data_IF_590011264711
#
_entry.id   IF_590011264711
#
_cell.length_a   1.000
_cell.length_b   1.000
_cell.length_c   1.000
_cell.angle_alpha   90.00
_cell.angle_beta   90.00
_cell.angle_gamma   90.00
#
_symmetry.space_group_name_H-M   'P 1'
#
loop_
_entity.id
_entity.type
_entity.pdbx_description
1 polymer ?
#
# COMPACT_ATOMS: atom_id res chain seq x y z
N UNK A 1 14.03 18.98 -2.04
CA UNK A 1 15.07 19.81 -3.44
C UNK A 1 14.66 19.31 -4.60
N UNK A 2 13.40 19.72 -5.86
CA UNK A 2 13.37 18.84 -6.26
C UNK A 2 13.81 19.96 -7.55
N UNK A 3 14.95 18.98 -8.40
CA UNK A 3 15.73 19.52 -9.48
C UNK A 3 14.71 20.35 -10.99
N UNK A 4 14.44 21.05 -11.15
CA UNK A 4 13.79 21.46 -12.08
C UNK A 4 14.57 21.23 -13.73
N UNK A 5 15.24 20.19 -14.39
CA UNK A 5 15.29 20.36 -15.48
C UNK A 5 14.68 20.69 -16.31
N UNK A 6 14.79 22.16 -16.75
CA UNK A 6 14.32 22.58 -17.89
C UNK A 6 14.83 22.29 -19.13
N UNK A 7 14.40 21.23 -19.90
CA UNK A 7 14.61 20.83 -21.45
C UNK A 7 14.38 22.13 -22.05
N UNK A 8 15.30 22.83 -22.83
CA UNK A 8 15.23 23.94 -23.19
C UNK A 8 15.15 23.04 -24.91
N UNK A 9 13.93 23.23 -25.17
CA UNK A 9 13.82 22.61 -27.14
C UNK A 9 13.93 23.52 -27.78
N UNK A 10 15.47 23.87 -28.12
CA UNK A 10 15.83 24.64 -29.30
C UNK A 10 15.09 24.26 -30.63
N UNK A 11 13.91 24.79 -31.09
CA UNK A 11 13.27 24.84 -32.30
C UNK A 11 14.01 25.76 -33.30
N UNK A 12 15.14 24.37 -34.03
CA UNK A 12 15.71 25.17 -35.59
C UNK A 12 14.38 25.52 -35.97
N UNK A 13 14.04 26.57 -36.33
CA UNK A 13 13.18 27.03 -37.28
C UNK A 13 14.23 27.14 -38.85
N UNK A 14 13.77 25.96 -39.50
CA UNK A 14 14.58 26.04 -41.22
C UNK A 14 13.75 27.44 -41.68
N UNK A 15 14.59 27.95 -41.77
CA UNK A 15 14.06 29.08 -42.75
C UNK A 15 13.00 29.11 -44.09
N UNK A 16 11.75 29.44 -44.05
CA UNK A 16 10.85 29.00 -45.68
C UNK A 16 11.44 29.24 -47.15
N UNK A 17 12.33 28.48 -47.15
CA UNK A 17 12.71 28.13 -48.90
C UNK A 17 12.02 29.49 -49.80
N UNK A 18 13.29 30.05 -50.44
CA UNK A 18 12.61 31.39 -51.64
C UNK A 18 11.97 31.03 -52.51
N UNK A 19 11.33 30.26 -52.24
CA UNK A 19 10.25 29.65 -53.73
C UNK A 19 8.76 30.59 -53.75
N UNK A 20 8.63 30.58 -52.69
CA UNK A 20 7.48 31.78 -52.68
C UNK A 20 7.11 32.85 -53.04
N UNK A 21 8.39 33.31 -53.49
CA UNK A 21 8.10 34.86 -54.37
C UNK A 21 8.40 34.31 -56.15
N UNK A 22 7.38 33.59 -56.32
CA UNK A 22 7.22 33.45 -58.09
C UNK A 22 5.66 33.31 -58.41
N UNK A 23 4.86 33.78 -57.51
CA UNK A 23 3.14 33.56 -57.46
C UNK A 23 2.66 35.48 -57.72
N UNK A 24 3.80 35.82 -58.31
CA UNK A 24 3.34 37.45 -58.20
C UNK A 24 3.67 37.87 -59.94
N UNK A 25 4.10 37.11 -60.62
CA UNK A 25 4.74 38.02 -62.70
C UNK A 25 4.20 36.87 -63.43
N UNK A 26 2.62 36.78 -63.35
CA UNK A 26 1.77 36.08 -64.46
C UNK A 26 0.44 37.07 -64.10
N UNK A 27 0.21 38.28 -63.94
CA UNK A 27 -1.10 39.18 -64.29
C UNK A 27 -0.86 40.49 -64.80
N UNK A 28 0.04 39.73 -66.31
CA UNK A 28 0.14 41.26 -67.18
C UNK A 28 -0.97 40.67 -68.27
N UNK A 29 -2.11 40.92 -68.63
CA UNK A 29 -3.00 40.89 -69.39
C UNK A 29 -4.52 40.09 -69.67
N UNK A 30 -4.86 40.00 -67.87
CA UNK A 30 -6.08 39.41 -67.75
C UNK A 30 -6.83 39.94 -67.51
N UNK A 31 -7.97 39.86 -67.71
CA UNK A 31 -9.76 40.43 -68.10
C UNK A 31 -9.90 40.39 -66.61
N UNK A 32 -10.87 41.50 -66.08
CA UNK A 32 -11.31 41.16 -64.37
C UNK A 32 -12.17 40.06 -63.91
N UNK A 33 -12.43 39.52 -65.09
CA UNK A 33 -13.42 38.38 -65.06
C UNK A 33 -12.58 36.63 -64.47
N UNK A 34 -11.56 37.32 -65.41
CA UNK A 34 -10.62 35.61 -65.42
C UNK A 34 -10.07 35.91 -64.06
N UNK A 35 -9.65 36.60 -63.71
CA UNK A 35 -8.99 36.71 -62.66
C UNK A 35 -9.56 36.49 -61.90
N UNK A 36 -10.66 36.60 -61.65
CA UNK A 36 -11.81 36.56 -60.27
C UNK A 36 -12.04 34.70 -60.72
N UNK A 37 -12.34 34.05 -61.55
CA UNK A 37 -12.10 32.89 -62.09
C UNK A 37 -11.06 31.54 -61.61
N UNK A 38 -9.80 32.48 -61.71
CA UNK A 38 -8.37 31.43 -61.22
C UNK A 38 -8.46 31.78 -59.58
N UNK A 39 -8.80 32.81 -59.29
CA UNK A 39 -8.66 32.97 -58.23
C UNK A 39 -9.77 31.91 -57.33
N UNK A 40 -10.72 31.51 -57.75
CA UNK A 40 -11.66 30.76 -57.28
C UNK A 40 -11.31 29.38 -57.47
N UNK A 41 -10.73 29.18 -58.45
CA UNK A 41 -10.46 27.95 -58.77
C UNK A 41 -9.24 27.33 -58.09
N UNK A 42 -8.12 28.37 -57.15
CA UNK A 42 -7.32 28.29 -56.92
C UNK A 42 -7.69 28.48 -55.19
N UNK A 43 -8.75 28.91 -54.91
CA UNK A 43 -9.44 28.67 -53.36
C UNK A 43 -10.02 27.56 -53.39
N UNK A 44 -10.60 26.92 -54.40
CA UNK A 44 -11.43 25.62 -54.01
C UNK A 44 -10.52 24.59 -54.24
N UNK A 45 -9.20 24.83 -55.00
CA UNK A 45 -8.68 23.53 -55.64
C UNK A 45 -7.48 23.36 -54.23
N UNK A 46 -6.81 24.38 -53.75
CA UNK A 46 -6.13 24.40 -52.44
C UNK A 46 -6.19 24.82 -51.45
N UNK A 47 -6.96 25.22 -50.64
CA UNK A 47 -7.59 25.35 -49.31
C UNK A 47 -7.76 23.87 -48.69
N UNK A 48 -8.18 22.61 -49.34
CA UNK A 48 -8.18 21.43 -48.50
C UNK A 48 -6.76 20.70 -48.29
N UNK A 49 -5.91 21.36 -48.85
CA UNK A 49 -4.46 20.56 -48.91
C UNK A 49 -3.20 21.33 -48.17
N UNK A 50 -3.57 22.32 -47.76
CA UNK A 50 -2.37 23.12 -47.00
C UNK A 50 -3.06 23.26 -45.15
N UNK A 51 -4.20 22.85 -45.11
CA UNK A 51 -4.49 22.82 -43.70
C UNK A 51 -5.25 21.12 -43.73
N UNK A 52 -4.92 20.57 -43.06
CA UNK A 52 -5.48 19.38 -42.74
C UNK A 52 -6.39 19.75 -41.57
N UNK A 53 -7.87 19.68 -41.87
CA UNK A 53 -9.16 20.40 -41.35
C UNK A 53 -8.71 20.18 -39.81
N UNK A 54 -8.85 21.52 -39.84
CA UNK A 54 -8.25 22.03 -38.11
C UNK A 54 -9.03 20.82 -36.34
N UNK A 55 -9.89 20.10 -37.09
CA UNK A 55 -9.74 18.59 -36.45
C UNK A 55 -9.55 17.70 -36.58
N UNK A 56 -8.63 17.56 -37.32
CA UNK A 56 -7.62 16.75 -37.69
C UNK A 56 -6.62 17.19 -36.45
N UNK A 57 -5.70 18.35 -36.72
CA UNK A 57 -5.33 18.86 -35.93
C UNK A 57 -5.26 18.67 -34.51
N UNK A 58 -6.49 18.97 -34.65
CA UNK A 58 -7.12 18.70 -32.73
C UNK A 58 -6.78 17.28 -32.25
N UNK A 59 -7.46 16.75 -33.73
CA UNK A 59 -7.47 15.16 -33.14
C UNK A 59 -5.39 14.68 -32.68
N UNK A 60 -4.95 15.15 -33.56
CA UNK A 60 -3.67 14.39 -33.75
C UNK A 60 -3.06 15.24 -32.13
N UNK A 61 -2.99 16.34 -31.70
CA UNK A 61 -2.83 16.88 -30.86
C UNK A 61 -3.25 16.70 -29.47
N UNK A 62 -4.55 15.80 -29.21
CA UNK A 62 -5.11 15.57 -28.20
C UNK A 62 -4.65 13.87 -28.15
N UNK A 63 -4.45 13.37 -29.26
CA UNK A 63 -3.64 12.13 -29.16
C UNK A 63 -1.94 11.84 -28.63
N UNK A 64 -1.30 13.52 -29.36
CA UNK A 64 -0.17 13.62 -28.15
C UNK A 64 0.01 13.95 -26.69
N UNK A 65 -0.87 14.88 -26.34
CA UNK A 65 -1.32 14.86 -25.33
C UNK A 65 -1.38 13.80 -24.09
N UNK A 66 -2.39 12.45 -24.35
CA UNK A 66 -2.30 11.64 -24.32
C UNK A 66 -1.54 10.47 -23.63
N UNK A 67 -0.84 10.98 -24.76
CA UNK A 67 0.48 9.83 -24.53
C UNK A 67 1.40 10.54 -23.62
N UNK A 68 1.77 11.75 -23.57
CA UNK A 68 2.75 12.92 -22.69
C UNK A 68 2.06 12.42 -21.20
N UNK A 69 0.94 12.38 -21.05
CA UNK A 69 0.12 12.44 -19.46
C UNK A 69 0.66 11.21 -18.92
N UNK A 70 1.91 11.32 -17.90
CA UNK A 70 2.68 9.99 -17.33
C UNK A 70 1.49 8.97 -16.58
N UNK A 71 1.35 8.06 -17.02
CA UNK A 71 0.12 7.26 -16.63
C UNK A 71 0.52 6.78 -14.72
N UNK A 72 -0.09 7.15 -14.89
CA UNK A 72 -0.20 7.54 -12.92
C UNK A 72 0.01 6.47 -12.49
N UNK A 73 1.37 6.02 -12.51
CA UNK A 73 1.62 4.60 -12.19
C UNK A 73 1.55 4.04 -10.37
N UNK A 74 0.25 3.94 -10.15
CA UNK A 74 -0.22 3.30 -8.98
C UNK A 74 0.81 2.65 -8.29
N UNK A 75 0.80 3.53 -7.01
CA UNK A 75 1.63 3.14 -6.08
C UNK A 75 2.06 1.30 -5.45
N UNK A 76 0.58 1.46 -5.89
CA UNK A 76 -0.03 -0.12 -5.15
C UNK A 76 0.20 -1.29 -5.80
N UNK A 77 0.78 -0.91 -7.51
CA UNK A 77 1.40 -2.09 -8.50
C UNK A 77 2.63 -2.65 -7.96
N UNK A 78 3.28 -1.63 -7.29
CA UNK A 78 4.51 -2.44 -6.57
C UNK A 78 5.11 -2.71 -5.74
N UNK A 79 4.18 -2.67 -4.57
CA UNK A 79 3.77 -3.36 -3.56
C UNK A 79 4.02 -5.53 -3.50
N UNK A 80 5.19 -5.65 -3.74
CA UNK A 80 5.12 -7.21 -3.69
C UNK A 80 4.89 -7.57 -2.46
N UNK A 81 4.08 -8.42 -2.21
CA UNK A 81 4.09 -8.91 -0.50
C UNK A 81 5.38 -9.87 -0.35
N UNK A 82 5.84 -9.51 1.21
CA UNK A 82 7.34 -10.27 1.39
C UNK A 82 6.90 -11.48 2.50
N UNK A 83 7.69 -12.40 2.08
CA UNK A 83 7.47 -13.38 3.17
C UNK A 83 8.24 -13.57 4.43
N UNK A 84 8.76 -12.69 4.55
CA UNK A 84 9.03 -12.04 5.77
C UNK A 84 7.99 -11.45 6.58
N UNK A 85 7.29 -10.87 6.53
CA UNK A 85 5.78 -10.80 7.20
C UNK A 85 5.27 -11.42 8.08
N UNK A 86 5.81 -12.21 8.07
CA UNK A 86 5.43 -13.28 9.07
C UNK A 86 6.63 -13.40 10.38
N UNK A 87 7.77 -13.03 9.98
CA UNK A 87 8.63 -12.54 11.16
C UNK A 87 8.43 -11.46 12.18
N UNK A 88 8.10 -10.56 11.15
CA UNK A 88 7.84 -8.84 11.43
C UNK A 88 6.30 -9.68 12.63
N UNK A 89 5.16 -10.27 12.10
CA UNK A 89 3.88 -10.67 12.92
C UNK A 89 4.40 -10.54 14.00
N UNK A 90 5.24 -11.98 14.16
CA UNK A 90 5.57 -12.78 15.43
C UNK A 90 6.19 -11.74 16.29
N UNK A 91 6.96 -10.72 16.05
CA UNK A 91 7.82 -9.87 16.73
C UNK A 91 6.72 -8.97 17.26
N UNK A 92 6.03 -8.54 16.00
CA UNK A 92 5.10 -7.30 17.20
C UNK A 92 3.94 -7.82 17.91
N UNK A 93 3.00 -9.15 17.79
CA UNK A 93 2.47 -9.87 18.62
C UNK A 93 3.05 -9.72 19.99
N UNK A 94 4.41 -10.52 19.82
CA UNK A 94 5.74 -10.47 21.29
C UNK A 94 5.90 -9.10 22.02
N UNK A 95 5.78 -8.23 21.25
CA UNK A 95 6.22 -6.86 21.64
C UNK A 95 4.60 -6.44 22.44
N UNK A 96 3.45 -6.35 21.64
CA UNK A 96 2.54 -6.47 21.77
C UNK A 96 1.72 -6.87 23.60
N UNK A 97 2.11 -7.99 23.21
CA UNK A 97 1.75 -8.83 24.51
C UNK A 97 2.74 -8.42 25.66
N UNK A 98 3.82 -8.16 25.73
CA UNK A 98 4.66 -7.66 26.61
C UNK A 98 4.16 -6.32 26.89
N UNK A 99 4.21 -5.37 26.25
CA UNK A 99 3.40 -3.80 26.59
C UNK A 99 2.12 -3.90 27.00
N UNK A 100 1.30 -4.83 26.66
CA UNK A 100 -0.38 -4.85 27.59
C UNK A 100 0.30 -5.45 28.72
N UNK A 101 0.90 -6.33 29.08
CA UNK A 101 1.07 -7.27 30.74
C UNK A 101 1.25 -5.85 31.07
N UNK A 102 2.89 -5.37 30.96
CA UNK A 102 3.13 -4.10 31.51
C UNK A 102 2.24 -3.39 31.85
N UNK A 103 1.58 -2.18 31.36
CA UNK A 103 0.30 -1.61 30.97
C UNK A 103 -0.41 -1.83 32.09
N UNK A 104 -0.58 -3.29 32.15
CA UNK A 104 -1.76 -3.75 32.85
C UNK A 104 -1.20 -3.55 34.90
N UNK A 105 0.31 -3.81 34.47
CA UNK A 105 0.93 -3.48 35.83
C UNK A 105 0.58 -2.50 36.42
N UNK A 106 1.31 -1.65 35.06
CA UNK A 106 1.36 -0.18 35.91
C UNK A 106 -0.23 0.10 36.11
N UNK A 107 -1.08 0.00 35.49
CA UNK A 107 -2.41 0.44 36.11
C UNK A 107 -2.75 -0.52 37.57
N UNK A 108 -2.43 -1.52 37.72
CA UNK A 108 -3.06 -1.78 39.40
C UNK A 108 -1.88 -0.80 40.36
N UNK A 109 -0.89 -0.93 39.66
CA UNK A 109 0.53 0.14 40.76
C UNK A 109 -0.54 1.12 41.15
N UNK A 110 -0.70 2.20 40.24
CA UNK A 110 -1.60 3.11 40.18
C UNK A 110 -2.72 3.38 40.75
N UNK A 111 -3.77 2.20 40.44
CA UNK A 111 -4.62 2.11 41.37
C UNK A 111 -4.65 2.38 42.76
N UNK A 112 -3.33 1.25 42.93
CA UNK A 112 -2.93 1.47 44.57
C UNK A 112 -2.64 2.70 45.18
N UNK A 113 -1.95 3.19 44.93
CA UNK A 113 -1.50 4.27 45.09
C UNK A 113 -2.56 5.19 45.64
N UNK A 114 -3.60 5.05 44.32
CA UNK A 114 -4.65 6.25 44.86
C UNK A 114 -5.61 5.77 45.86
N UNK A 115 -5.76 4.35 45.91
CA UNK A 115 -6.40 3.76 47.52
C UNK A 115 -5.79 4.34 48.95
N UNK A 116 -4.24 4.36 48.63
CA UNK A 116 -3.80 4.80 50.01
C UNK A 116 -3.60 5.76 50.34
N UNK A 117 -4.09 7.41 49.39
CA UNK A 117 -4.17 8.59 49.66
C UNK A 117 -5.63 9.08 49.60
N UNK A 118 -6.27 8.68 48.93
CA UNK A 118 -7.70 9.62 48.81
C UNK A 118 -8.26 8.88 50.38
N UNK A 119 -8.47 10.43 50.62
CA UNK A 119 -9.64 10.30 51.98
C UNK A 119 -10.97 9.65 51.78
N UNK A 120 -11.33 8.45 52.14
CA UNK A 120 -12.52 7.81 52.00
C UNK A 120 -13.99 8.47 51.88
N UNK A 121 -13.73 8.85 50.50
CA UNK A 121 -15.13 9.47 49.71
C UNK A 121 -15.41 8.05 48.84
N UNK A 122 -16.77 7.60 49.05
CA UNK A 122 -17.32 6.76 47.99
C UNK A 122 -17.60 6.90 46.82
N UNK A 123 -17.37 8.50 46.22
CA UNK A 123 -17.25 8.83 44.90
C UNK A 123 -16.43 8.73 44.05
N UNK A 124 -14.55 8.32 44.99
CA UNK A 124 -13.44 7.84 44.42
C UNK A 124 -13.20 6.52 44.31
N UNK A 125 -13.85 5.59 44.77
CA UNK A 125 -13.87 4.46 44.85
C UNK A 125 -14.40 3.86 43.97
N UNK A 126 -15.13 4.29 43.09
CA UNK A 126 -16.18 3.91 41.95
C UNK A 126 -15.05 4.46 40.71
N UNK A 127 -14.63 5.28 40.58
CA UNK A 127 -13.43 5.57 39.87
C UNK A 127 -12.40 4.96 39.81
N UNK A 128 -11.86 4.36 40.89
CA UNK A 128 -10.72 3.90 40.75
C UNK A 128 -11.13 2.29 40.71
N UNK A 129 -12.35 2.00 40.75
CA UNK A 129 -12.68 0.60 40.28
C UNK A 129 -12.85 0.36 38.81
N UNK A 130 -13.35 0.94 38.37
CA UNK A 130 -13.99 1.10 36.77
C UNK A 130 -12.43 1.57 35.96
N UNK A 131 -10.86 2.40 36.90
CA UNK A 131 -10.02 2.36 36.03
C UNK A 131 -9.38 0.77 36.49
N UNK A 132 -9.15 0.05 37.24
CA UNK A 132 -8.57 -0.90 37.27
C UNK A 132 -9.68 -2.32 36.46
N UNK A 133 -11.07 -2.12 36.26
CA UNK A 133 -11.29 -2.74 35.62
C UNK A 133 -10.94 -2.88 34.29
N UNK A 134 -10.81 -1.45 33.62
CA UNK A 134 -10.43 -1.25 32.25
C UNK A 134 -8.85 -2.14 32.14
N UNK A 135 -8.05 -1.83 32.93
CA UNK A 135 -6.97 -2.32 32.65
C UNK A 135 -6.99 -4.03 33.16
N UNK A 136 -7.77 -4.81 34.23
CA UNK A 136 -8.00 -6.04 33.76
C UNK A 136 -8.69 -6.47 32.67
N UNK A 137 -9.51 -6.51 32.32
CA UNK A 137 -10.97 -6.55 31.55
C UNK A 137 -10.88 -6.61 29.84
N UNK A 138 -10.19 -4.94 29.59
CA UNK A 138 -10.37 -4.25 28.41
C UNK A 138 -8.83 -4.43 27.39
N UNK A 139 -7.69 -4.54 28.53
CA UNK A 139 -6.44 -4.73 28.03
C UNK A 139 -6.41 -5.70 27.26
N UNK A 140 -6.67 -7.17 28.01
CA UNK A 140 -7.06 -8.31 27.44
C UNK A 140 -7.68 -8.07 26.08
N UNK A 141 -8.81 -7.49 25.83
CA UNK A 141 -9.81 -7.38 24.87
C UNK A 141 -9.14 -6.64 23.49
N UNK A 142 -7.78 -5.56 24.14
CA UNK A 142 -7.60 -4.57 23.18
C UNK A 142 -6.51 -5.78 22.79
N UNK A 143 -5.42 -6.39 23.07
CA UNK A 143 -4.59 -7.20 22.63
C UNK A 143 -5.18 -8.38 21.73
N UNK A 144 -6.34 -9.12 21.73
CA UNK A 144 -6.62 -9.83 21.21
C UNK A 144 -7.29 -8.88 19.73
N UNK A 145 -8.14 -8.04 19.94
CA UNK A 145 -8.12 -7.00 18.51
C UNK A 145 -7.07 -6.70 18.10
N UNK A 146 -5.92 -5.98 18.75
CA UNK A 146 -4.66 -5.75 17.97
C UNK A 146 -4.10 -7.01 17.38
N UNK A 147 -4.10 -8.38 17.69
CA UNK A 147 -3.54 -9.65 17.15
C UNK A 147 -4.47 -9.61 16.18
N UNK A 148 -5.64 -9.71 15.81
CA UNK A 148 -6.81 -10.04 14.90
C UNK A 148 -6.18 -8.92 13.71
N UNK A 149 -6.45 -7.38 13.98
CA UNK A 149 -6.10 -6.86 13.31
C UNK A 149 -4.27 -7.46 12.43
N UNK A 150 -3.49 -7.91 13.22
CA UNK A 150 -2.35 -8.37 12.91
C UNK A 150 -2.80 -9.34 11.57
N UNK A 151 -3.25 -10.38 12.27
CA UNK A 151 -3.22 -11.64 11.57
C UNK A 151 -3.83 -11.20 10.25
N UNK A 152 -4.82 -10.59 10.49
CA UNK A 152 -5.57 -9.89 9.22
C UNK A 152 -5.16 -9.05 8.15
N UNK A 153 -3.94 -8.20 8.73
CA UNK A 153 -2.64 -7.44 8.18
C UNK A 153 -1.77 -8.43 7.07
N UNK A 154 -1.06 -9.69 7.47
CA UNK A 154 -0.89 -10.30 7.10
C UNK A 154 -1.26 -11.05 6.40
N UNK A 155 -2.82 -11.70 6.23
CA UNK A 155 -3.58 -12.44 4.86
C UNK A 155 -3.75 -11.47 4.01
N UNK A 156 -4.15 -10.03 4.21
CA UNK A 156 -3.89 -9.23 3.10
C UNK A 156 -2.97 -9.00 2.73
N UNK A 157 -1.96 -8.69 3.38
CA UNK A 157 -0.13 -8.87 2.37
C UNK A 157 0.14 -9.84 1.25
N UNK A 158 -0.50 -11.01 2.08
CA UNK A 158 -0.34 -12.81 1.62
C UNK A 158 -0.86 -12.89 0.33
N UNK A 159 -1.95 -11.77 -0.08
CA UNK A 159 -2.78 -11.51 -1.43
C UNK A 159 -2.19 -11.01 -2.57
N UNK A 160 -1.12 -10.31 -2.15
CA UNK A 160 -0.12 -8.98 -2.47
C UNK A 160 0.94 -9.75 -2.98
N UNK A 161 1.29 -11.07 -2.39
CA UNK A 161 2.10 -11.62 -3.36
C UNK A 161 2.21 -12.64 -4.58
N UNK A 162 2.92 -12.26 -5.43
CA UNK A 162 3.14 -13.16 -6.56
C UNK A 162 4.06 -14.30 -6.91
N UNK A 163 2.63 -15.41 -7.19
CA UNK A 163 3.10 -16.74 -7.06
C UNK A 163 4.08 -17.11 -8.12
N UNK A 164 4.82 -17.47 -7.67
CA UNK A 164 6.65 -18.00 -8.42
C UNK A 164 6.92 -19.56 -7.48
N UNK A 165 7.18 -20.40 -8.01
CA UNK A 165 7.37 -21.66 -7.26
C UNK A 165 8.33 -21.97 -6.87
N UNK A 166 9.30 -21.16 -7.17
CA UNK A 166 10.68 -21.16 -6.34
C UNK A 166 10.07 -20.33 -4.76
N UNK A 167 9.27 -19.43 -4.39
CA UNK A 167 8.49 -18.76 -3.15
C UNK A 167 8.16 -19.55 -2.11
N UNK A 168 7.78 -21.11 -2.96
CA UNK A 168 7.06 -22.15 -1.79
C UNK A 168 8.17 -22.19 -0.72
N UNK A 169 9.64 -22.45 -1.41
CA UNK A 169 10.88 -23.35 -0.60
C UNK A 169 11.11 -21.90 0.15
N UNK A 170 10.90 -20.56 -0.23
CA UNK A 170 11.48 -19.30 0.58
C UNK A 170 10.51 -19.30 1.98
N UNK A 171 8.98 -19.23 1.64
CA UNK A 171 8.09 -19.46 2.52
C UNK A 171 7.86 -20.78 3.19
N UNK A 172 8.00 -21.51 3.18
CA UNK A 172 8.55 -22.65 4.55
C UNK A 172 9.84 -22.34 5.28
N UNK A 173 10.54 -21.63 4.56
CA UNK A 173 12.21 -21.75 5.21
C UNK A 173 11.88 -20.34 6.31
N UNK A 174 11.17 -19.65 5.72
CA UNK A 174 10.27 -18.46 6.52
C UNK A 174 9.48 -18.43 7.56
N UNK A 175 9.03 -19.31 6.98
CA UNK A 175 8.35 -20.13 8.50
C UNK A 175 8.79 -21.04 9.42
N UNK A 176 9.71 -21.89 9.00
CA UNK A 176 10.61 -22.52 9.55
C UNK A 176 11.07 -21.79 11.08
N UNK A 177 11.90 -20.46 10.43
CA UNK A 177 12.81 -19.28 11.22
C UNK A 177 11.40 -18.66 12.00
N UNK A 178 10.80 -18.29 11.75
CA UNK A 178 9.36 -17.91 12.80
C UNK A 178 9.18 -18.59 13.84
N UNK A 179 8.95 -19.87 13.15
CA UNK A 179 8.64 -20.86 15.08
C UNK A 179 9.97 -20.88 15.39
N UNK A 180 10.88 -20.88 15.04
CA UNK A 180 11.98 -21.17 16.34
C UNK A 180 12.16 -19.64 17.05
N UNK A 181 11.85 -19.07 15.93
CA UNK A 181 12.21 -17.40 16.95
C UNK A 181 10.72 -17.23 17.62
N UNK A 182 9.43 -17.70 17.44
CA UNK A 182 8.33 -17.70 18.05
C UNK A 182 8.54 -18.86 19.38
N UNK A 183 9.38 -20.03 19.51
CA UNK A 183 9.94 -20.52 20.25
C UNK A 183 10.71 -19.51 21.45
N UNK A 184 11.55 -19.20 20.83
CA UNK A 184 12.17 -18.24 21.90
C UNK A 184 11.65 -17.57 23.01
N UNK A 185 11.16 -16.92 21.92
CA UNK A 185 10.56 -15.90 22.44
C UNK A 185 9.31 -15.94 23.68
N UNK A 186 8.47 -17.15 23.22
CA UNK A 186 7.70 -17.99 24.37
C UNK A 186 8.26 -18.19 25.48
N UNK A 187 9.65 -18.83 25.60
CA UNK A 187 10.24 -19.16 26.63
C UNK A 187 10.79 -17.66 27.08
N UNK A 188 11.16 -16.77 26.84
CA UNK A 188 11.34 -15.71 26.94
C UNK A 188 10.15 -14.66 27.86
N UNK A 189 9.03 -15.05 27.77
CA UNK A 189 7.79 -14.78 28.50
C UNK A 189 7.18 -15.42 29.46
N UNK A 190 7.98 -16.83 29.15
CA UNK A 190 7.65 -17.58 30.88
C UNK A 190 8.77 -16.97 31.81
N UNK A 191 10.12 -17.10 31.47
CA UNK A 191 10.98 -16.65 32.26
C UNK A 191 9.88 -15.01 32.86
N UNK A 192 9.65 -14.32 32.05
CA UNK A 192 9.05 -12.87 32.52
C UNK A 192 8.09 -13.21 33.59
N UNK A 193 7.00 -14.13 33.36
CA UNK A 193 5.98 -14.43 33.91
C UNK A 193 6.28 -15.03 35.38
N UNK A 194 7.51 -15.64 35.50
CA UNK A 194 8.54 -16.12 36.88
C UNK A 194 8.47 -15.09 37.88
N UNK A 195 8.91 -14.13 37.04
CA UNK A 195 9.13 -12.22 38.43
C UNK A 195 8.26 -12.21 39.06
N UNK A 196 8.09 -11.89 40.19
CA UNK A 196 7.09 -11.24 41.40
C UNK A 196 5.86 -10.89 41.26
N UNK A 197 6.62 -9.73 40.39
CA UNK A 197 5.13 -8.86 40.20
C UNK A 197 4.32 -8.92 38.71
N UNK A 198 5.04 -9.57 38.18
CA UNK A 198 4.72 -10.50 36.33
C UNK A 198 3.62 -11.74 36.52
N UNK A 199 4.37 -12.54 37.21
CA UNK A 199 3.33 -13.87 37.72
C UNK A 199 1.88 -13.49 38.20
N UNK A 200 1.26 -12.76 39.19
CA UNK A 200 0.17 -12.10 39.60
C UNK A 200 -0.54 -11.06 38.25
N UNK A 201 0.06 -10.61 37.37
CA UNK A 201 -0.64 -9.70 36.25
C UNK A 201 -0.39 -10.50 35.21
N UNK A 202 0.00 -11.53 34.87
CA UNK A 202 -0.39 -12.73 34.12
C UNK A 202 -1.29 -13.46 34.49
N UNK A 203 -1.94 -14.07 35.11
CA UNK A 203 -2.96 -14.89 36.13
C UNK A 203 -3.87 -13.77 35.73
N UNK A 204 -4.03 -12.22 36.15
CA UNK A 204 -5.07 -11.76 36.02
C UNK A 204 -5.31 -11.43 34.47
N UNK A 205 -4.38 -12.29 33.54
CA UNK A 205 -4.51 -11.77 32.21
C UNK A 205 -4.68 -12.78 31.23
N UNK A 206 -5.54 -14.15 31.43
CA UNK A 206 -5.64 -15.29 31.15
C UNK A 206 -5.80 -15.18 29.11
N UNK A 207 -6.14 -14.30 28.48
CA UNK A 207 -5.99 -13.89 27.10
C UNK A 207 -4.37 -13.65 26.40
N UNK A 208 -3.78 -12.96 27.28
CA UNK A 208 -2.42 -12.54 26.77
C UNK A 208 -1.94 -14.05 27.10
N UNK A 209 -1.93 -14.32 28.39
CA UNK A 209 -1.26 -15.17 28.83
C UNK A 209 -1.37 -16.61 27.85
N UNK A 210 -2.46 -17.01 27.08
CA UNK A 210 -2.93 -18.51 26.54
C UNK A 210 -2.13 -18.27 25.42
N UNK A 211 -2.39 -16.33 24.45
CA UNK A 211 -1.41 -16.03 23.18
C UNK A 211 -0.16 -16.84 23.37
N UNK A 212 0.38 -16.06 24.41
CA UNK A 212 2.02 -16.04 24.36
C UNK A 212 2.39 -17.39 24.76
N UNK A 213 2.00 -17.82 25.85
CA UNK A 213 2.45 -19.26 26.24
C UNK A 213 2.45 -20.36 24.80
N UNK A 214 1.18 -19.88 23.75
CA UNK A 214 0.79 -20.66 22.78
C UNK A 214 1.52 -19.94 21.54
N UNK A 215 2.53 -19.35 21.62
CA UNK A 215 2.58 -18.07 20.16
C UNK A 215 3.12 -19.16 19.18
N UNK A 216 3.60 -20.17 19.34
CA UNK A 216 4.38 -21.03 18.32
C UNK A 216 3.36 -21.97 17.51
N UNK A 217 1.90 -22.45 18.33
CA UNK A 217 0.92 -23.36 17.73
C UNK A 217 0.07 -21.85 17.01
N UNK A 218 -0.10 -20.41 17.40
CA UNK A 218 -0.70 -19.76 16.74
C UNK A 218 0.04 -18.93 15.47
N UNK A 219 1.28 -18.99 15.43
CA UNK A 219 1.87 -18.54 14.38
C UNK A 219 2.04 -19.58 13.83
N UNK A 220 2.27 -21.29 13.94
CA UNK A 220 2.00 -22.26 13.12
C UNK A 220 0.59 -21.96 12.17
N UNK A 221 -0.53 -21.96 12.85
CA UNK A 221 -1.70 -21.74 12.50
C UNK A 221 -1.87 -20.70 10.85
N UNK A 222 -1.29 -19.82 11.67
CA UNK A 222 -1.65 -18.60 11.07
C UNK A 222 -0.37 -18.33 9.51
N UNK A 223 0.42 -19.03 9.77
CA UNK A 223 1.37 -19.56 8.72
C UNK A 223 0.75 -20.43 7.90
N UNK A 224 0.19 -21.42 7.99
CA UNK A 224 -1.03 -22.43 7.54
C UNK A 224 -1.58 -21.65 6.73
N UNK A 225 -2.71 -20.94 7.24
CA UNK A 225 -3.18 -20.71 6.67
C UNK A 225 -3.36 -19.40 5.80
N UNK A 226 -1.90 -18.71 5.70
CA UNK A 226 -1.37 -17.77 4.83
C UNK A 226 -0.75 -18.39 3.40
N UNK A 227 -0.20 -19.45 3.86
CA UNK A 227 0.34 -20.08 2.99
C UNK A 227 -1.24 -21.29 2.03
N UNK A 228 -2.43 -21.40 2.38
CA UNK A 228 -3.34 -22.15 1.76
C UNK A 228 -3.92 -20.86 0.48
N UNK A 229 -3.91 -19.33 1.57
CA UNK A 229 -4.19 -17.90 0.52
C UNK A 229 -3.75 -17.53 -0.25
N UNK A 230 -1.99 -18.12 -0.04
CA UNK A 230 -0.99 -17.88 -1.23
C UNK A 230 -1.67 -18.80 -2.72
N UNK A 231 -1.65 -20.19 -2.52
CA UNK A 231 -1.94 -21.37 -3.36
C UNK A 231 -3.30 -21.10 -4.11
N UNK A 232 -4.53 -20.59 -3.30
CA UNK A 232 -5.67 -20.50 -3.32
C UNK A 232 -5.81 -19.76 -5.47
N UNK A 233 -4.38 -18.69 -5.00
CA UNK A 233 -4.55 -17.94 -6.56
C UNK A 233 -4.44 -18.71 -7.83
N UNK A 234 -5.42 -19.08 -8.59
CA UNK A 234 -5.29 -20.11 -9.63
C UNK A 234 -4.43 -19.17 -10.52
N UNK A 235 -3.28 -20.10 -11.21
CA UNK A 235 -2.36 -19.81 -12.08
C UNK A 235 -3.17 -19.73 -13.74
N UNK A 236 -3.10 -18.44 -14.50
CA UNK A 236 -3.37 -18.47 -15.69
C UNK A 236 -3.25 -19.36 -16.76
N UNK A 237 -4.41 -19.54 -17.06
CA UNK A 237 -3.48 -21.05 -18.09
C UNK A 237 -2.85 -20.45 -19.25
N UNK A 238 -1.88 -21.13 -19.84
CA UNK A 238 -1.16 -20.63 -21.14
C UNK A 238 -2.16 -20.56 -22.28
N UNK A 239 -1.95 -19.23 -22.65
CA UNK A 239 -3.25 -19.63 -23.96
C UNK A 239 -4.51 -19.12 -23.71
N UNK A 240 -4.95 -18.75 -23.15
CA UNK A 240 -6.50 -17.99 -22.73
C UNK A 240 -6.66 -16.72 -22.87
N UNK A 241 -7.01 -16.08 -24.36
CA UNK A 241 -6.42 -15.01 -24.93
C UNK A 241 -8.02 -14.01 -24.14
N UNK A 242 -7.78 -13.64 -22.60
CA UNK A 242 -8.60 -13.07 -22.33
C UNK A 242 -8.79 -13.45 -20.32
N UNK A 243 -7.69 -13.77 -20.19
CA UNK A 243 -7.18 -14.19 -18.54
C UNK A 243 -6.07 -13.00 -18.28
N UNK A 244 -7.09 -11.77 -18.12
CA UNK A 244 -6.27 -10.87 -17.36
C UNK A 244 -6.48 -10.89 -15.86
N UNK A 245 -5.34 -11.86 -15.29
CA UNK A 245 -5.12 -11.97 -13.83
C UNK A 245 -4.26 -10.79 -12.99
N UNK A 246 -5.90 -10.22 -12.43
CA UNK A 246 -5.22 -9.02 -11.60
C UNK A 246 -3.79 -9.25 -10.99
#
# INVERSE_FOLDING_TARGET
>A
MIDKNIISLDMEFEQPSQEIIQVGVVVGNLNSGEILEEYNKFNTSYQPVLFPSLEQMIKEQNRYLRRIEPKKKSWFTRKKGDPTDIIVGVIIMFFLGIGFLTMAFIVDEVSDAFEGTIINNPQTTDSIQKFRTIGQVTLGQLYMMALFASILGIMVTSFLVRLHPAFIFIYIFTLGAALVLAGVLGNTYGELIEIEPFAAQAAAQPIINFIMSNSVIINLLVGALSMIIIFSKSFPVPGEPGGGGI
#
